data_IF_097502583088
#
_entry.id   IF_097502583088
#
_cell.length_a   1.000
_cell.length_b   1.000
_cell.length_c   1.000
_cell.angle_alpha   90.00
_cell.angle_beta   90.00
_cell.angle_gamma   90.00
#
_symmetry.space_group_name_H-M   'P 1'
#
loop_
_entity.id
_entity.type
_entity.pdbx_description
1 polymer ?
#
# COMPACT_ATOMS: atom_id res chain seq x y z
N UNK A 1 18.40 -28.71 -24.38
CA UNK A 1 16.94 -29.08 -24.33
C UNK A 1 16.30 -28.29 -23.09
N UNK A 2 15.47 -27.41 -23.23
CA UNK A 2 14.35 -26.40 -22.42
C UNK A 2 13.60 -27.53 -21.84
N UNK A 3 13.98 -27.74 -20.81
CA UNK A 3 12.54 -28.55 -20.54
C UNK A 3 11.18 -27.78 -20.62
N UNK A 4 10.46 -28.07 -21.13
CA UNK A 4 9.17 -27.42 -21.40
C UNK A 4 8.52 -27.62 -20.18
N UNK A 5 8.04 -26.76 -19.13
CA UNK A 5 7.39 -26.79 -17.92
C UNK A 5 6.20 -27.08 -18.13
N UNK A 6 5.52 -28.41 -17.35
CA UNK A 6 4.47 -29.04 -17.00
C UNK A 6 3.53 -28.58 -16.81
N UNK A 7 2.08 -28.90 -16.91
CA UNK A 7 0.72 -27.95 -16.25
C UNK A 7 0.74 -27.76 -14.52
N UNK A 8 1.68 -28.65 -13.92
CA UNK A 8 1.74 -28.48 -12.52
C UNK A 8 2.85 -27.66 -11.68
N UNK A 9 4.07 -27.54 -12.52
CA UNK A 9 4.78 -26.61 -12.37
C UNK A 9 4.60 -25.59 -12.52
N UNK A 10 3.92 -24.75 -13.73
CA UNK A 10 3.70 -23.67 -14.23
C UNK A 10 2.31 -23.30 -12.87
N UNK A 11 1.67 -24.26 -12.61
CA UNK A 11 0.58 -23.94 -11.50
C UNK A 11 1.19 -23.98 -10.52
N UNK A 12 2.21 -24.64 -9.75
CA UNK A 12 3.32 -24.21 -8.44
C UNK A 12 3.62 -22.59 -8.81
N UNK A 13 4.26 -22.49 -10.01
CA UNK A 13 4.69 -21.16 -10.72
C UNK A 13 4.01 -19.83 -9.87
N UNK A 14 2.75 -20.65 -10.64
CA UNK A 14 1.40 -19.55 -10.13
C UNK A 14 1.15 -18.76 -8.90
N UNK A 15 1.04 -20.11 -8.00
CA UNK A 15 0.77 -19.92 -6.50
C UNK A 15 2.11 -19.14 -5.80
N UNK A 16 2.83 -19.41 -6.43
CA UNK A 16 4.07 -18.68 -5.54
C UNK A 16 4.50 -17.17 -5.85
N UNK A 17 3.46 -16.64 -7.18
CA UNK A 17 3.72 -15.11 -7.71
C UNK A 17 2.89 -14.39 -7.06
N UNK A 18 3.98 -13.56 -6.12
CA UNK A 18 3.59 -12.56 -5.19
C UNK A 18 3.30 -11.33 -5.64
N UNK A 19 2.82 -9.71 -5.11
CA UNK A 19 2.53 -8.60 -5.62
C UNK A 19 4.69 -8.33 -5.37
N UNK A 20 4.87 -7.29 -6.43
CA UNK A 20 6.55 -7.05 -6.35
C UNK A 20 6.22 -5.47 -5.37
N UNK A 21 7.32 -5.80 -4.91
CA UNK A 21 7.44 -4.25 -4.03
C UNK A 21 6.91 -3.20 -5.14
N UNK A 22 5.88 -2.10 -4.48
CA UNK A 22 5.47 -0.88 -5.59
C UNK A 22 4.54 -1.43 -6.62
N UNK A 23 4.47 -2.68 -6.99
CA UNK A 23 3.98 -3.00 -8.26
C UNK A 23 2.09 -2.62 -7.48
N UNK A 24 1.51 -1.74 -8.29
CA UNK A 24 0.25 -1.46 -8.42
C UNK A 24 -0.85 -2.98 -8.08
N UNK A 25 -1.47 -3.09 -7.21
CA UNK A 25 -2.61 -4.45 -7.38
C UNK A 25 -3.09 -4.75 -8.58
N UNK A 26 -3.53 -3.32 -9.24
CA UNK A 26 -3.98 -4.10 -10.74
C UNK A 26 -3.40 -4.52 -12.07
N UNK A 27 -1.55 -4.21 -11.61
CA UNK A 27 -0.71 -4.80 -12.41
C UNK A 27 -0.25 -6.06 -11.90
N UNK A 28 -0.42 -6.64 -10.78
CA UNK A 28 -0.10 -7.73 -10.09
C UNK A 28 -1.56 -8.83 -10.57
N UNK A 29 -2.63 -8.24 -10.19
CA UNK A 29 -3.73 -9.38 -10.85
C UNK A 29 -3.54 -9.38 -12.89
N UNK A 30 -2.64 -8.59 -13.18
CA UNK A 30 -2.60 -8.86 -14.71
C UNK A 30 -1.73 -10.34 -14.97
N UNK A 31 -0.76 -9.85 -14.14
CA UNK A 31 0.78 -10.87 -14.37
C UNK A 31 0.27 -11.96 -13.52
N UNK A 32 -0.70 -12.38 -12.44
CA UNK A 32 -1.35 -13.38 -12.44
C UNK A 32 -2.05 -14.10 -13.37
N UNK A 33 -3.18 -13.48 -14.11
CA UNK A 33 -3.53 -13.74 -15.25
C UNK A 33 -3.07 -14.42 -16.55
N UNK A 34 -2.01 -13.36 -16.68
CA UNK A 34 -0.18 -14.16 -17.67
C UNK A 34 -0.59 -15.78 -17.35
N UNK A 35 0.16 -15.30 -16.34
CA UNK A 35 0.61 -16.74 -15.65
C UNK A 35 -0.81 -18.24 -15.58
N UNK A 36 -1.92 -17.66 -14.92
CA UNK A 36 -2.76 -18.64 -15.05
C UNK A 36 -3.03 -19.20 -16.62
N UNK A 37 -3.00 -17.89 -17.32
CA UNK A 37 -3.66 -18.47 -18.61
C UNK A 37 -2.61 -19.81 -19.33
N UNK A 38 -1.17 -19.82 -18.81
CA UNK A 38 -0.02 -20.69 -18.99
C UNK A 38 -0.62 -21.80 -18.62
N UNK A 39 -0.89 -21.88 -17.68
CA UNK A 39 -1.25 -23.11 -16.51
C UNK A 39 -2.52 -23.94 -17.08
N UNK A 40 -3.52 -23.06 -17.66
CA UNK A 40 -4.63 -23.60 -17.86
C UNK A 40 -4.52 -24.35 -19.75
N UNK A 41 -3.65 -23.48 -20.30
CA UNK A 41 -3.18 -23.96 -21.89
C UNK A 41 -2.08 -25.46 -21.85
N UNK A 42 -1.62 -25.59 -20.68
CA UNK A 42 -1.15 -26.86 -20.37
C UNK A 42 -1.20 -27.76 -19.62
N UNK A 43 -2.79 -27.96 -19.13
CA UNK A 43 -3.49 -28.92 -18.98
C UNK A 43 -3.51 -28.72 -17.10
N UNK A 44 -2.63 -27.67 -16.82
CA UNK A 44 -2.58 -27.94 -14.98
C UNK A 44 -3.77 -27.23 -14.28
N UNK A 45 -5.38 -27.02 -14.74
CA UNK A 45 -6.13 -26.27 -14.45
C UNK A 45 -7.15 -26.77 -15.28
N UNK A 46 -8.79 -26.88 -15.23
CA UNK A 46 -9.91 -26.42 -15.75
C UNK A 46 -10.07 -25.09 -15.86
N UNK A 47 -10.36 -24.23 -16.93
CA UNK A 47 -10.75 -22.91 -17.29
C UNK A 47 -11.74 -22.59 -16.75
N UNK A 48 -12.79 -23.34 -16.45
CA UNK A 48 -14.20 -22.87 -15.19
C UNK A 48 -13.54 -22.25 -13.96
N UNK A 49 -12.23 -23.08 -13.43
CA UNK A 49 -12.10 -22.66 -12.12
C UNK A 49 -10.92 -21.56 -12.29
N UNK A 50 -10.33 -20.60 -13.46
CA UNK A 50 -9.72 -19.65 -13.35
C UNK A 50 -9.78 -18.26 -12.36
N UNK A 51 -11.11 -17.66 -12.42
CA UNK A 51 -11.43 -16.83 -11.96
C UNK A 51 -11.24 -17.00 -10.73
N UNK A 52 -12.02 -18.72 -10.04
CA UNK A 52 -11.69 -18.47 -8.36
C UNK A 52 -10.53 -18.43 -8.26
N UNK A 53 -9.28 -19.58 -9.28
CA UNK A 53 -8.36 -19.29 -8.49
C UNK A 53 -7.26 -18.14 -8.63
N UNK A 54 -7.43 -17.70 -9.47
CA UNK A 54 -7.14 -15.84 -9.76
C UNK A 54 -7.28 -15.32 -8.34
N UNK A 55 -8.98 -15.06 -8.13
CA UNK A 55 -8.97 -14.48 -6.57
C UNK A 55 -8.66 -15.05 -5.84
N UNK A 56 -8.19 -16.46 -5.28
CA UNK A 56 -7.34 -16.88 -3.96
C UNK A 56 -6.40 -16.41 -4.06
N UNK A 57 -5.77 -16.20 -4.96
CA UNK A 57 -3.76 -16.15 -4.90
C UNK A 57 -4.23 -14.73 -5.14
N UNK A 58 -4.69 -13.89 -5.74
CA UNK A 58 -4.89 -12.38 -6.26
C UNK A 58 -4.70 -11.83 -4.27
N UNK A 59 -5.91 -12.82 -3.18
CA UNK A 59 -5.70 -12.42 -2.09
C UNK A 59 -5.04 -12.75 -0.86
N UNK A 60 -3.64 -13.63 -1.31
CA UNK A 60 -2.88 -14.48 -0.66
C UNK A 60 -1.49 -13.42 -1.02
N UNK A 61 -1.42 -13.29 -1.76
CA UNK A 61 -0.22 -12.63 -2.47
C UNK A 61 -0.16 -10.90 -2.82
N UNK A 62 -1.20 -10.48 -2.59
CA UNK A 62 -1.47 -9.01 -2.93
C UNK A 62 -0.83 -8.24 -1.26
N UNK A 63 -0.31 -7.40 -1.35
CA UNK A 63 0.02 -6.86 -0.23
C UNK A 63 -0.80 -5.49 0.13
N UNK A 64 -1.52 -4.62 -0.28
CA UNK A 64 -2.62 -4.08 0.04
C UNK A 64 -3.39 -4.50 0.73
N UNK A 65 -3.33 -4.99 1.63
CA UNK A 65 -4.92 -5.26 2.40
C UNK A 65 -6.00 -4.71 2.18
N UNK A 66 -5.58 -2.95 2.37
CA UNK A 66 -6.57 -1.86 2.10
C UNK A 66 -7.46 -1.86 1.31
N UNK A 67 -6.88 -2.59 -0.20
CA UNK A 67 -7.87 -2.94 -1.50
C UNK A 67 -8.31 -4.29 -1.33
N UNK A 68 -8.01 -5.53 -0.75
CA UNK A 68 -8.58 -6.80 -0.06
C UNK A 68 -9.92 -6.57 0.50
N UNK A 69 -9.79 -5.12 1.70
CA UNK A 69 -10.95 -5.13 2.92
C UNK A 69 -12.23 -4.01 1.97
N UNK A 70 -11.74 -2.74 1.19
CA UNK A 70 -12.33 -1.95 0.94
C UNK A 70 -13.07 -2.69 -0.23
N UNK A 71 -12.52 -3.53 -0.24
CA UNK A 71 -13.68 -4.40 -1.87
C UNK A 71 -13.76 -5.65 -1.74
N UNK A 72 -14.32 -6.15 0.07
CA UNK A 72 -14.25 -7.61 0.89
C UNK A 72 -13.93 -8.69 -0.63
N UNK A 73 -12.82 -8.95 -1.24
CA UNK A 73 -12.78 -9.39 -1.78
C UNK A 73 -12.40 -11.46 -0.92
N UNK A 74 -11.93 -11.25 -0.19
CA UNK A 74 -12.31 -12.42 0.41
C UNK A 74 -13.50 -13.24 0.60
N UNK A 75 -14.78 -12.14 0.54
CA UNK A 75 -16.19 -12.45 1.32
C UNK A 75 -16.88 -13.44 -0.70
N UNK A 76 -15.64 -12.97 -1.76
CA UNK A 76 -16.26 -13.06 -3.18
C UNK A 76 -15.82 -14.59 -4.00
N UNK A 77 -14.44 -15.08 -3.09
CA UNK A 77 -13.95 -16.39 -3.20
C UNK A 77 -15.17 -17.19 -3.63
N UNK A 78 -16.07 -17.35 -2.94
CA UNK A 78 -17.02 -18.63 -3.52
C UNK A 78 -18.08 -18.08 -5.30
N UNK A 79 -17.75 -16.69 -5.22
CA UNK A 79 -18.66 -16.37 -6.38
C UNK A 79 -17.64 -15.17 -7.26
N UNK A 80 -16.53 -15.61 -7.59
CA UNK A 80 -15.54 -14.88 -8.26
C UNK A 80 -15.85 -13.87 -9.28
N UNK A 81 -15.43 -12.81 -9.53
CA UNK A 81 -15.89 -11.47 -10.79
C UNK A 81 -14.70 -12.22 -12.00
N UNK A 82 -15.40 -12.00 -12.69
CA UNK A 82 -14.23 -12.18 -13.96
C UNK A 82 -13.38 -11.22 -13.96
N UNK A 83 -12.25 -11.50 -14.96
CA UNK A 83 -10.54 -10.82 -14.70
C UNK A 83 -11.26 -9.71 -14.74
N UNK A 84 -11.67 -9.09 -16.41
CA UNK A 84 -12.39 -7.70 -16.46
C UNK A 84 -13.04 -7.13 -15.26
N UNK A 85 -13.58 -7.48 -14.72
CA UNK A 85 -14.93 -7.22 -13.58
C UNK A 85 -14.03 -6.64 -12.40
N UNK A 86 -13.46 -7.84 -12.33
CA UNK A 86 -12.23 -7.41 -10.54
C UNK A 86 -11.02 -6.34 -11.40
N UNK A 87 -10.63 -6.64 -12.63
CA UNK A 87 -9.58 -5.49 -13.10
C UNK A 87 -10.14 -4.15 -12.90
N UNK A 88 -11.48 -3.88 -13.08
CA UNK A 88 -11.83 -2.55 -13.10
C UNK A 88 -12.47 -2.24 -11.46
N UNK A 89 -12.64 -3.00 -11.16
CA UNK A 89 -12.84 -2.94 -9.07
C UNK A 89 -11.80 -2.11 -8.76
N UNK A 90 -10.57 -2.91 -9.24
CA UNK A 90 -8.94 -2.69 -8.67
C UNK A 90 -8.60 -1.36 -9.15
N UNK A 91 -8.42 -0.91 -10.49
CA UNK A 91 -8.31 0.39 -10.78
C UNK A 91 -9.16 1.55 -10.24
N UNK A 92 -10.63 1.39 -10.26
CA UNK A 92 -11.31 2.49 -9.28
C UNK A 92 -11.04 2.36 -7.73
N UNK A 93 -10.65 1.66 -6.93
CA UNK A 93 -10.08 1.85 -5.69
C UNK A 93 -8.64 1.85 -6.10
N UNK A 94 -8.00 1.84 -6.80
CA UNK A 94 -5.98 2.25 -6.25
C UNK A 94 -6.45 4.09 -7.08
N UNK A 95 -7.80 4.64 -7.80
CA UNK A 95 -7.71 6.10 -8.44
C UNK A 95 -8.02 6.98 -7.32
N UNK A 96 -9.09 6.03 -6.22
CA UNK A 96 -9.64 7.09 -4.56
C UNK A 96 -8.69 6.71 -4.20
N UNK A 97 -8.30 6.02 -3.77
CA UNK A 97 -6.90 5.94 -2.62
C UNK A 97 -5.95 6.63 -3.50
N UNK A 98 -5.31 7.35 -4.63
CA UNK A 98 -4.39 8.46 -5.20
C UNK A 98 -5.13 9.28 -5.00
N UNK A 99 -5.94 9.78 -5.30
CA UNK A 99 -7.60 11.21 -5.01
C UNK A 99 -7.16 11.43 -3.55
N UNK A 100 -7.12 10.44 -2.56
CA UNK A 100 -7.05 10.23 -1.21
C UNK A 100 -5.82 11.18 -0.87
N UNK A 101 -4.59 10.11 -1.13
CA UNK A 101 -3.59 10.43 -0.56
C UNK A 101 -2.58 12.23 -1.20
N UNK A 102 -3.23 12.47 -2.58
CA UNK A 102 -2.44 13.54 -3.00
C UNK A 102 -3.34 14.70 -2.27
N UNK A 103 -5.45 15.07 -2.08
CA UNK A 103 -5.57 15.76 -1.22
C UNK A 103 -4.66 15.81 0.03
N UNK A 104 -4.36 15.02 0.59
CA UNK A 104 -3.51 14.39 2.11
C UNK A 104 -1.76 15.46 1.91
N UNK A 105 -1.51 15.15 0.56
CA UNK A 105 -0.43 15.83 0.49
C UNK A 105 -0.28 17.46 0.21
N UNK A 106 -1.74 17.72 -0.14
CA UNK A 106 -1.38 19.18 -0.17
C UNK A 106 -1.94 19.80 0.83
N UNK A 107 -2.59 19.16 2.00
CA UNK A 107 -3.07 20.20 3.08
C UNK A 107 -1.97 19.79 3.97
N UNK A 108 -1.04 18.81 4.41
CA UNK A 108 0.29 18.95 4.58
C UNK A 108 1.03 19.64 4.30
N UNK A 109 1.26 20.04 3.24
CA UNK A 109 2.67 20.50 2.83
C UNK A 109 2.71 21.98 3.30
N UNK A 110 1.34 22.71 3.64
CA UNK A 110 1.59 24.17 3.89
C UNK A 110 2.08 24.90 4.72
N UNK A 111 2.57 23.74 5.81
CA UNK A 111 3.53 24.73 7.05
C UNK A 111 5.02 24.46 6.83
N UNK A 112 5.50 25.95 6.05
CA UNK A 112 6.87 26.50 5.88
C UNK A 112 6.62 27.53 6.61
N UNK A 113 6.99 27.50 7.44
CA UNK A 113 7.32 28.79 8.17
C UNK A 113 8.76 29.12 8.14
N UNK A 114 8.37 30.05 7.06
CA UNK A 114 9.69 31.06 6.33
C UNK A 114 9.88 31.76 7.95
N UNK A 115 11.10 31.50 8.67
CA UNK A 115 11.02 32.45 9.63
C UNK A 115 12.82 33.23 8.70
N UNK A 116 11.55 34.30 8.75
CA UNK A 116 12.58 35.39 8.65
C UNK A 116 13.52 35.76 9.64
N UNK A 117 14.62 35.24 9.60
CA UNK A 117 15.63 35.89 10.58
C UNK A 117 16.25 37.53 10.64
N UNK A 118 15.54 38.38 10.78
CA UNK A 118 16.49 39.80 10.55
C UNK A 118 17.52 39.45 11.82
N UNK A 119 18.62 39.59 10.92
CA UNK A 119 20.24 39.82 11.93
C UNK A 119 20.18 41.34 12.40
N UNK A 120 19.42 41.49 13.74
CA UNK A 120 20.38 43.02 14.46
C UNK A 120 21.29 43.07 14.98
N UNK A 121 22.20 43.90 14.47
CA UNK A 121 23.36 43.83 15.09
C UNK A 121 23.57 44.44 16.59
N UNK A 122 24.00 43.25 17.42
CA UNK A 122 24.35 43.62 18.89
C UNK A 122 25.39 44.67 19.05
N UNK A 123 25.17 45.77 19.80
CA UNK A 123 26.48 46.56 20.54
C UNK A 123 26.30 46.35 22.08
N UNK A 124 26.81 46.07 22.13
CA UNK A 124 27.77 46.40 23.79
C UNK A 124 26.94 46.69 25.18
N UNK A 125 27.36 45.81 26.16
CA UNK A 125 27.76 46.10 27.70
C UNK A 125 26.28 46.55 28.32
N UNK A 126 26.50 44.95 29.15
CA UNK A 126 26.29 46.06 30.74
C UNK A 126 25.89 44.42 31.41
N UNK A 127 26.93 43.98 32.17
CA UNK A 127 26.75 43.17 33.07
C UNK A 127 26.10 43.83 34.96
N UNK A 128 24.90 43.12 35.14
CA UNK A 128 24.68 43.54 36.58
C UNK A 128 24.28 42.03 37.56
N UNK A 129 25.05 41.35 38.03
CA UNK A 129 25.15 40.72 39.52
C UNK A 129 23.88 39.75 39.98
N UNK A 130 24.11 38.55 40.84
CA UNK A 130 23.93 38.18 41.57
C UNK A 130 22.03 38.04 41.91
N UNK A 131 22.02 36.73 42.26
CA UNK A 131 20.74 36.09 42.61
C UNK A 131 20.84 36.24 44.19
N UNK A 132 19.82 36.67 45.38
CA UNK A 132 19.83 36.27 46.61
C UNK A 132 18.27 35.67 46.56
N UNK A 133 18.07 35.12 47.91
CA UNK A 133 16.81 34.48 49.33
C UNK A 133 15.55 34.02 48.11
N UNK A 134 15.90 32.64 48.76
CA UNK A 134 14.71 32.25 49.66
C UNK A 134 13.48 32.50 50.05
N UNK A 135 12.41 31.62 50.47
CA UNK A 135 11.38 30.92 51.40
C UNK A 135 9.79 31.40 51.20
N UNK A 136 9.10 30.81 51.26
CA UNK A 136 7.96 30.15 51.62
C UNK A 136 6.88 29.72 51.01
N UNK A 137 6.39 28.57 50.64
CA UNK A 137 5.30 27.90 50.32
C UNK A 137 4.40 27.16 51.15
N UNK A 138 3.47 27.88 51.60
CA UNK A 138 2.34 27.14 52.78
C UNK A 138 1.36 26.65 52.36
N UNK A 139 1.52 25.43 52.02
CA UNK A 139 0.04 24.58 52.25
C UNK A 139 0.19 23.06 53.10
N UNK A 140 -0.49 23.42 54.31
CA UNK A 140 -0.75 23.07 55.35
C UNK A 140 -1.92 22.38 55.44
N UNK A 141 -2.14 21.21 54.95
CA UNK A 141 -3.25 20.40 56.04
C UNK A 141 -2.98 18.79 55.90
#
# INVERSE_FOLDING_TARGET
>A
FETVDDGDELFAKFLNTNQNPGEKPSKYLQRLQIALNKVVKRGGMVASDSDRQLLKQFCRGCWDNSIITSLQLEQRKNKPLSFPDLLLMLRVEEDKHATKSNRMKQHFGTFKSEVQTNSLKVDEAAQCNQWPNDETNPYSY
#
